data_IF_018522453490
#
_entry.id   IF_018522453490
#
_cell.length_a   1.000
_cell.length_b   1.000
_cell.length_c   1.000
_cell.angle_alpha   90.00
_cell.angle_beta   90.00
_cell.angle_gamma   90.00
#
_symmetry.space_group_name_H-M   'P 1'
#
loop_
_entity.id
_entity.type
_entity.pdbx_description
1 polymer ?
#
# COMPACT_ATOMS: atom_id res chain seq x y z
N UNK A 1 -3.00 -38.66 67.94
CA UNK A 1 -2.90 -38.87 66.53
C UNK A 1 -3.89 -38.41 65.31
N UNK A 2 -4.18 -37.58 65.02
CA UNK A 2 -4.41 -37.50 63.24
C UNK A 2 -4.12 -36.70 62.92
N UNK A 3 -3.69 -36.21 61.74
CA UNK A 3 -2.65 -35.68 61.29
C UNK A 3 -3.67 -34.33 60.30
N UNK A 4 -3.50 -32.87 60.74
CA UNK A 4 -4.32 -31.97 59.70
C UNK A 4 -2.99 -31.77 58.76
N UNK A 5 -3.83 -31.82 57.68
CA UNK A 5 -3.05 -31.52 56.19
C UNK A 5 -3.19 -30.43 55.96
N UNK A 6 -2.05 -29.32 56.11
CA UNK A 6 -2.67 -28.31 55.70
C UNK A 6 -2.20 -28.02 53.88
N UNK A 7 -3.35 -27.77 53.34
CA UNK A 7 -2.68 -27.65 51.69
C UNK A 7 -2.39 -26.25 51.33
N UNK A 8 -1.43 -25.85 51.40
CA UNK A 8 -0.89 -24.63 50.59
C UNK A 8 -1.43 -24.67 49.47
N UNK A 9 -2.64 -23.69 49.01
CA UNK A 9 -2.69 -23.26 47.71
C UNK A 9 -1.61 -22.18 47.46
N UNK A 10 -0.70 -22.94 46.41
CA UNK A 10 0.28 -21.87 45.60
C UNK A 10 -0.15 -21.12 44.45
N UNK A 11 -0.63 -19.89 45.11
CA UNK A 11 -1.09 -18.90 43.88
C UNK A 11 0.44 -19.03 42.92
N UNK A 12 -0.08 -18.98 41.58
CA UNK A 12 0.96 -19.30 40.65
C UNK A 12 0.31 -18.02 39.74
N UNK A 13 0.87 -16.93 40.06
CA UNK A 13 0.78 -15.75 39.33
C UNK A 13 0.73 -15.69 37.97
N UNK A 14 -0.56 -15.85 37.42
CA UNK A 14 -1.21 -15.65 35.76
C UNK A 14 -0.55 -14.58 35.40
N UNK A 15 1.06 -14.33 35.40
CA UNK A 15 1.60 -13.27 34.57
C UNK A 15 2.02 -13.51 33.33
N UNK A 16 1.47 -14.46 32.09
CA UNK A 16 1.48 -14.66 31.11
C UNK A 16 0.30 -13.71 30.35
N UNK A 17 -0.61 -13.80 30.31
CA UNK A 17 -1.93 -13.19 30.00
C UNK A 17 -1.38 -11.66 29.56
N UNK A 18 -1.34 -10.67 30.22
CA UNK A 18 -0.66 -9.40 29.96
C UNK A 18 -0.46 -8.97 28.55
N UNK A 19 1.18 -10.28 28.23
CA UNK A 19 1.71 -9.56 27.32
C UNK A 19 1.36 -10.13 25.59
N UNK A 20 -0.22 -10.56 25.76
CA UNK A 20 -0.83 -10.82 24.56
C UNK A 20 -1.69 -9.87 24.45
N UNK A 21 -1.79 -8.68 24.90
CA UNK A 21 -3.16 -8.12 24.40
C UNK A 21 -2.51 -6.70 23.92
N UNK A 22 -3.25 -5.84 22.95
CA UNK A 22 -2.86 -4.87 22.13
C UNK A 22 -2.81 -3.98 23.62
N UNK A 23 -1.46 -2.94 23.84
CA UNK A 23 -1.08 -1.37 24.44
C UNK A 23 -1.07 -0.11 24.03
N UNK A 24 -2.39 0.70 24.65
CA UNK A 24 -1.86 1.77 24.19
C UNK A 24 -0.74 2.76 24.62
N UNK A 25 -0.19 3.70 23.60
CA UNK A 25 1.25 4.00 24.05
C UNK A 25 0.62 5.33 24.83
N UNK A 26 -0.20 6.14 24.74
CA UNK A 26 -1.23 7.05 25.67
C UNK A 26 -1.05 6.66 27.12
N UNK A 27 -1.21 5.45 27.69
CA UNK A 27 -1.45 4.99 29.18
C UNK A 27 0.07 4.31 29.34
N UNK A 28 0.94 3.97 28.41
CA UNK A 28 2.18 4.17 29.19
C UNK A 28 3.20 3.70 28.03
N UNK A 29 4.47 4.23 28.22
CA UNK A 29 5.33 3.80 27.35
C UNK A 29 5.63 2.63 26.49
N UNK A 30 5.84 2.88 25.30
CA UNK A 30 6.47 1.20 25.04
C UNK A 30 7.89 1.52 24.25
N UNK A 31 8.92 0.55 25.02
CA UNK A 31 10.12 0.69 24.62
C UNK A 31 10.41 -0.55 23.83
N UNK A 32 11.06 -0.24 22.99
CA UNK A 32 11.92 -1.49 22.03
C UNK A 32 12.98 -1.62 22.22
N UNK A 33 13.61 -2.33 23.09
CA UNK A 33 14.93 -2.49 23.24
C UNK A 33 16.13 -3.27 22.85
N UNK A 34 17.44 -3.20 22.13
CA UNK A 34 18.40 -3.82 21.42
C UNK A 34 17.62 -4.15 20.25
N UNK A 35 16.87 -3.07 19.07
CA UNK A 35 16.27 -3.81 18.11
C UNK A 35 18.06 -3.30 17.37
N UNK A 36 17.63 -3.57 16.56
CA UNK A 36 18.39 -3.05 14.88
C UNK A 36 17.69 -2.39 13.95
N UNK A 37 17.94 -0.66 14.18
CA UNK A 37 17.06 0.22 13.08
C UNK A 37 17.42 0.51 11.93
N UNK A 38 16.31 0.09 11.22
CA UNK A 38 16.37 0.82 9.96
C UNK A 38 15.98 2.15 9.25
N UNK A 39 16.36 3.15 9.04
CA UNK A 39 15.53 4.57 9.88
C UNK A 39 14.83 5.06 8.57
N UNK A 40 15.29 4.57 7.03
CA UNK A 40 14.97 4.78 5.96
C UNK A 40 14.60 6.37 5.76
N UNK A 41 15.93 7.24 6.30
CA UNK A 41 16.61 8.34 5.93
C UNK A 41 17.89 8.34 5.12
N UNK A 42 18.77 7.36 5.14
CA UNK A 42 20.13 6.66 4.58
C UNK A 42 19.40 5.36 4.57
N UNK A 43 20.35 4.07 3.89
CA UNK A 43 20.61 2.83 3.59
C UNK A 43 21.52 2.23 4.77
N UNK A 44 21.00 2.29 5.90
CA UNK A 44 21.86 1.45 6.68
C UNK A 44 21.39 0.80 7.67
N UNK A 45 21.82 0.04 9.02
CA UNK A 45 21.33 -0.62 9.91
C UNK A 45 22.47 0.00 11.23
N UNK A 46 21.32 0.40 11.90
CA UNK A 46 21.78 1.20 13.61
C UNK A 46 21.64 0.09 14.37
N UNK A 47 23.25 -0.50 14.83
CA UNK A 47 22.60 -2.01 16.21
C UNK A 47 22.44 -1.53 17.24
N UNK A 48 21.40 -2.56 18.00
CA UNK A 48 21.90 -1.95 19.48
C UNK A 48 21.31 -0.79 20.05
N UNK A 49 19.83 -0.76 19.47
CA UNK A 49 19.15 0.68 20.01
C UNK A 49 18.50 0.71 20.78
N UNK A 50 17.79 1.25 21.63
CA UNK A 50 16.56 1.57 22.32
C UNK A 50 15.62 2.54 22.06
N UNK A 51 14.26 2.10 21.43
CA UNK A 51 13.10 3.52 20.95
C UNK A 51 11.97 3.68 21.69
N UNK A 52 11.95 4.41 22.04
CA UNK A 52 10.79 4.66 22.79
C UNK A 52 9.43 5.93 22.38
N UNK A 53 8.68 5.04 22.54
CA UNK A 53 7.11 5.51 21.79
C UNK A 53 6.62 5.91 22.97
N UNK A 54 5.21 7.13 23.10
CA UNK A 54 4.87 7.78 23.89
C UNK A 54 3.38 8.39 22.90
N UNK A 55 2.57 8.34 23.15
CA UNK A 55 1.79 8.74 22.38
C UNK A 55 1.54 9.03 21.02
N UNK A 56 1.57 7.79 20.36
CA UNK A 56 2.11 7.50 19.03
C UNK A 56 3.09 8.22 18.68
N UNK A 57 3.99 9.00 18.87
CA UNK A 57 5.64 9.54 18.50
C UNK A 57 6.48 8.89 19.35
N UNK A 58 7.56 8.85 18.08
CA UNK A 58 8.77 8.22 18.65
C UNK A 58 9.33 9.82 19.67
N UNK A 59 10.41 9.79 21.36
CA UNK A 59 10.10 10.08 21.59
C UNK A 59 12.12 10.20 21.83
N UNK A 60 12.75 9.15 22.52
CA UNK A 60 13.50 9.15 22.04
C UNK A 60 14.40 7.67 21.24
N UNK A 61 15.27 7.79 20.76
CA UNK A 61 16.20 6.51 19.90
C UNK A 61 17.65 7.04 20.40
N UNK A 62 18.49 5.75 20.85
CA UNK A 62 19.70 5.70 21.27
C UNK A 62 20.51 4.19 21.76
N UNK A 63 21.36 4.66 21.86
CA UNK A 63 22.33 3.04 22.53
C UNK A 63 21.55 2.80 23.52
N UNK A 64 21.58 1.02 23.60
CA UNK A 64 20.92 0.24 24.41
C UNK A 64 22.09 0.46 25.81
N UNK A 65 20.91 0.70 27.17
CA UNK A 65 21.28 1.44 28.20
C UNK A 65 21.80 2.66 28.21
N UNK A 66 21.80 3.59 27.14
CA UNK A 66 21.75 5.14 27.35
C UNK A 66 20.73 5.98 27.48
N UNK A 67 19.50 4.80 26.76
CA UNK A 67 18.16 5.90 26.90
C UNK A 67 17.45 5.47 28.07
N UNK A 68 16.71 6.49 28.88
CA UNK A 68 15.68 6.53 29.76
C UNK A 68 14.26 6.76 29.35
N UNK A 69 13.86 5.60 29.94
CA UNK A 69 12.40 5.66 29.63
C UNK A 69 11.65 5.75 31.18
N UNK A 70 10.50 5.30 31.07
CA UNK A 70 9.37 5.40 32.53
C UNK A 70 9.49 4.22 33.03
N UNK A 71 9.71 3.81 34.41
CA UNK A 71 9.16 2.64 35.20
C UNK A 71 8.41 1.78 35.22
N UNK A 72 7.15 2.48 34.58
CA UNK A 72 6.02 2.12 33.97
C UNK A 72 5.61 1.44 32.70
N UNK A 73 7.01 1.39 32.05
CA UNK A 73 6.70 1.23 30.01
C UNK A 73 7.10 0.12 30.21
N UNK A 74 6.34 -0.81 28.97
CA UNK A 74 5.90 -1.74 28.39
C UNK A 74 7.67 -2.02 27.82
N UNK A 75 8.07 -2.85 28.37
CA UNK A 75 9.64 -3.07 27.39
C UNK A 75 9.68 -4.27 26.49
N UNK A 76 9.51 -4.28 25.59
CA UNK A 76 9.70 -5.36 24.55
C UNK A 76 10.61 -5.58 23.63
N UNK A 77 11.59 -7.08 24.35
CA UNK A 77 12.90 -6.93 23.94
C UNK A 77 13.25 -7.41 22.55
N UNK A 78 13.82 -6.61 21.92
CA UNK A 78 14.11 -6.39 20.66
C UNK A 78 15.70 -7.33 19.87
N UNK A 79 16.69 -8.09 20.59
CA UNK A 79 18.01 -8.50 20.68
C UNK A 79 17.71 -9.49 19.35
N UNK A 80 18.24 -8.99 18.04
CA UNK A 80 18.26 -9.58 16.83
C UNK A 80 17.05 -9.22 15.95
N UNK A 81 16.31 -8.29 16.25
CA UNK A 81 14.98 -7.84 15.27
C UNK A 81 15.66 -6.84 14.86
N UNK A 82 14.48 -6.69 13.85
CA UNK A 82 14.66 -5.07 13.28
C UNK A 82 13.04 -4.51 13.25
N UNK A 83 13.99 -2.83 13.31
CA UNK A 83 12.77 -1.96 13.46
C UNK A 83 13.12 -1.44 12.20
N UNK A 84 11.55 -1.29 11.60
CA UNK A 84 11.49 -0.43 10.60
C UNK A 84 9.99 0.69 10.72
N UNK A 85 9.79 1.51 9.75
CA UNK A 85 8.96 2.37 9.57
C UNK A 85 7.56 1.56 9.12
N UNK A 86 6.42 1.91 9.58
CA UNK A 86 5.50 1.13 9.17
C UNK A 86 5.04 1.35 7.36
N UNK A 87 5.20 0.25 6.84
CA UNK A 87 4.64 0.22 5.23
C UNK A 87 3.46 0.73 5.20
N UNK A 88 3.58 1.59 3.58
CA UNK A 88 2.50 2.13 3.15
C UNK A 88 1.45 0.91 2.17
N UNK A 89 0.46 1.03 1.91
CA UNK A 89 -0.36 0.62 0.61
C UNK A 89 -1.15 1.84 -0.46
N UNK A 90 -0.56 2.06 -1.27
CA UNK A 90 -0.94 3.58 -2.05
C UNK A 90 -1.82 3.33 -2.79
N UNK A 91 -1.94 2.27 -3.01
CA UNK A 91 -3.90 1.91 -4.00
C UNK A 91 -4.52 0.62 -3.43
N UNK A 92 -5.19 1.15 -2.22
CA UNK A 92 -5.86 0.36 -1.30
C UNK A 92 -7.35 0.71 -2.03
N UNK A 93 -8.10 -1.04 -2.05
CA UNK A 93 -9.51 -0.83 -2.71
C UNK A 93 -10.27 -0.71 -0.93
N UNK A 94 -10.74 0.07 -0.37
CA UNK A 94 -11.63 -0.01 0.79
C UNK A 94 -12.85 -0.17 -0.12
N UNK A 95 -13.91 -1.50 0.75
CA UNK A 95 -15.37 -1.52 0.09
C UNK A 95 -15.60 0.14 -0.10
N UNK A 96 -16.72 0.25 -0.85
CA UNK A 96 -17.37 1.72 -1.55
C UNK A 96 -18.78 1.42 -1.04
N UNK A 97 -19.19 0.70 0.30
CA UNK A 97 -20.54 0.33 1.00
C UNK A 97 -20.64 1.13 1.52
N UNK A 98 -21.94 1.14 2.17
CA UNK A 98 -22.36 1.29 3.35
C UNK A 98 -21.81 1.08 5.04
N UNK A 99 -22.10 -0.47 4.53
CA UNK A 99 -21.53 -1.02 5.82
C UNK A 99 -19.83 -1.01 6.23
N UNK A 100 -19.73 -0.38 7.53
CA UNK A 100 -18.47 -0.12 7.81
C UNK A 100 -17.96 -1.96 8.18
N UNK A 101 -18.67 -2.80 8.65
CA UNK A 101 -18.40 -3.63 9.16
C UNK A 101 -17.16 -4.43 7.71
N UNK A 102 -17.36 -4.56 6.92
CA UNK A 102 -16.92 -5.02 5.21
C UNK A 102 -15.77 -4.51 5.51
N UNK A 103 -15.38 -2.89 5.34
CA UNK A 103 -14.75 -2.04 5.63
C UNK A 103 -13.43 -2.61 6.72
N UNK A 104 -14.31 -2.71 7.87
CA UNK A 104 -12.92 -3.22 8.95
C UNK A 104 -12.26 -4.31 8.56
N UNK A 105 -12.94 -5.60 7.99
CA UNK A 105 -12.28 -6.34 7.80
C UNK A 105 -10.67 -6.60 6.78
N UNK A 106 -11.37 -5.31 5.61
CA UNK A 106 -10.03 -4.74 5.27
C UNK A 106 -8.90 -3.91 5.55
N UNK A 107 -9.12 -3.16 6.35
CA UNK A 107 -8.46 -2.78 7.14
C UNK A 107 -7.62 -3.48 8.15
N UNK A 108 -7.97 -4.68 8.75
CA UNK A 108 -7.75 -5.05 9.59
C UNK A 108 -6.16 -6.39 9.42
N UNK A 109 -7.04 -6.75 7.89
CA UNK A 109 -5.81 -7.42 6.95
C UNK A 109 -4.51 -6.73 6.53
N UNK A 110 -4.74 -5.31 6.22
CA UNK A 110 -3.59 -4.34 6.12
C UNK A 110 -3.01 -4.03 7.09
N UNK A 111 -4.01 -3.92 8.43
CA UNK A 111 -3.06 -3.86 9.78
C UNK A 111 -1.91 -5.25 9.99
N UNK A 112 -2.60 -6.22 10.72
CA UNK A 112 -2.42 -7.09 10.51
C UNK A 112 -1.07 -7.81 9.90
N UNK A 113 -0.85 -7.61 8.48
CA UNK A 113 -0.39 -7.54 7.44
C UNK A 113 1.31 -6.35 7.75
N UNK A 114 1.16 -5.40 8.85
CA UNK A 114 2.33 -4.39 8.89
C UNK A 114 1.88 -2.95 8.17
N UNK A 115 0.45 -3.42 7.06
CA UNK A 115 0.25 -1.86 6.28
C UNK A 115 -0.06 -0.76 7.53
N UNK A 116 0.22 0.06 7.49
CA UNK A 116 -0.10 1.29 8.99
C UNK A 116 -0.64 2.48 7.91
N UNK A 117 -0.64 3.08 6.95
CA UNK A 117 -1.15 3.72 5.54
C UNK A 117 -1.29 3.10 4.91
N UNK A 118 -2.90 3.74 4.00
CA UNK A 118 -3.22 3.58 3.16
C UNK A 118 -4.18 4.66 2.47
N UNK A 119 -4.08 4.64 1.33
CA UNK A 119 -4.23 5.57 0.35
C UNK A 119 -5.86 4.91 -0.29
N UNK A 120 -6.84 4.87 -0.07
CA UNK A 120 -8.09 4.68 -0.74
C UNK A 120 -8.40 5.09 -2.02
N UNK A 121 -8.48 4.43 -2.96
CA UNK A 121 -8.64 4.74 -4.69
C UNK A 121 -9.98 4.69 -5.20
N UNK A 122 -11.08 4.50 -3.90
CA UNK A 122 -12.11 4.25 -4.83
C UNK A 122 -13.11 4.59 -3.66
N UNK A 123 -13.24 6.10 -3.48
CA UNK A 123 -14.13 6.96 -2.93
C UNK A 123 -15.34 6.50 -2.26
N UNK A 124 -16.08 6.59 -0.48
CA UNK A 124 -17.66 6.30 -0.48
C UNK A 124 -17.57 7.81 0.43
N UNK A 125 -18.52 8.06 0.65
CA UNK A 125 -19.21 8.57 1.89
C UNK A 125 -18.85 8.52 3.19
N UNK A 126 -19.05 7.31 3.59
CA UNK A 126 -18.85 6.50 4.82
C UNK A 126 -16.87 6.74 5.31
N UNK A 127 -16.76 6.38 3.93
CA UNK A 127 -15.37 6.69 3.97
C UNK A 127 -14.65 7.71 4.95
N UNK A 128 -15.20 8.65 4.96
CA UNK A 128 -14.66 9.94 5.93
C UNK A 128 -14.93 10.22 6.98
N UNK A 129 -15.94 9.39 7.85
CA UNK A 129 -16.41 8.75 8.92
C UNK A 129 -15.13 7.89 9.53
N UNK A 130 -15.02 6.71 8.57
CA UNK A 130 -13.86 5.36 8.95
C UNK A 130 -13.08 6.24 9.14
N UNK A 131 -12.33 7.40 8.38
CA UNK A 131 -11.00 8.15 8.48
C UNK A 131 -11.08 8.66 9.83
N UNK A 132 -12.49 9.06 10.30
CA UNK A 132 -12.13 10.10 11.16
C UNK A 132 -12.25 9.18 12.91
N UNK A 133 -13.00 8.10 12.38
CA UNK A 133 -12.60 7.28 13.91
C UNK A 133 -11.60 5.77 13.83
N UNK A 134 -10.95 6.25 12.44
CA UNK A 134 -9.42 5.79 12.90
C UNK A 134 -8.46 6.93 13.70
N UNK A 135 -8.76 8.32 12.93
CA UNK A 135 -7.97 9.51 13.58
C UNK A 135 -8.06 9.18 15.09
N UNK A 136 -9.08 9.41 15.40
CA UNK A 136 -9.73 9.73 17.01
C UNK A 136 -9.28 8.05 17.71
N UNK A 137 -8.84 7.36 16.80
CA UNK A 137 -7.98 5.73 17.87
C UNK A 137 -9.58 5.33 18.31
N UNK A 138 -10.62 5.30 18.02
CA UNK A 138 -11.85 4.43 18.05
C UNK A 138 -12.04 3.15 17.57
N UNK A 139 -11.20 3.24 15.97
CA UNK A 139 -10.58 2.39 15.39
C UNK A 139 -9.20 2.17 15.44
N UNK A 140 -8.83 0.65 15.05
CA UNK A 140 -7.44 0.71 15.39
C UNK A 140 -7.31 0.35 13.79
N UNK A 141 -6.50 0.82 12.77
CA UNK A 141 -6.37 0.43 11.84
C UNK A 141 -5.48 1.75 11.49
N UNK A 142 -4.99 1.58 9.65
CA UNK A 142 -3.95 2.13 8.81
C UNK A 142 -4.78 3.86 9.15
N UNK A 143 -3.75 4.65 9.13
CA UNK A 143 -4.13 5.81 8.61
C UNK A 143 -4.06 6.18 7.21
N UNK A 144 -5.94 6.35 7.21
CA UNK A 144 -6.59 6.19 5.96
C UNK A 144 -6.46 8.00 5.12
N UNK A 145 -5.68 7.83 3.93
CA UNK A 145 -6.26 8.48 3.33
C UNK A 145 -7.23 8.19 1.89
N UNK A 146 -8.04 8.55 1.56
CA UNK A 146 -9.40 8.58 0.52
C UNK A 146 -9.88 9.15 -0.09
N UNK A 147 -9.69 8.90 -1.49
CA UNK A 147 -10.32 9.74 -2.71
C UNK A 147 -11.88 10.04 -2.43
N UNK A 148 -12.47 11.33 -3.56
CA UNK A 148 -13.51 11.20 -3.38
C UNK A 148 -14.37 9.73 -4.42
N UNK A 149 -15.64 9.85 -4.90
CA UNK A 149 -16.08 8.93 -5.59
C UNK A 149 -15.56 8.65 -7.17
N UNK A 150 -15.41 7.87 -7.74
CA UNK A 150 -15.33 7.99 -9.16
C UNK A 150 -15.40 8.84 -9.93
N UNK A 151 -14.29 9.69 -10.80
CA UNK A 151 -14.64 10.29 -11.96
C UNK A 151 -14.12 9.85 -13.39
N UNK A 152 -15.15 9.61 -13.80
CA UNK A 152 -14.83 8.24 -15.19
C UNK A 152 -16.14 8.76 -16.53
N UNK A 153 -15.65 8.12 -17.35
CA UNK A 153 -16.99 8.65 -18.29
C UNK A 153 -18.51 8.32 -18.26
N UNK A 154 -18.61 7.36 -17.30
CA UNK A 154 -20.11 7.27 -17.03
C UNK A 154 -20.91 8.45 -15.67
N UNK A 155 -19.47 8.83 -15.16
CA UNK A 155 -20.23 9.68 -13.75
C UNK A 155 -20.05 11.38 -14.13
N UNK A 156 -19.01 11.79 -15.21
CA UNK A 156 -18.85 12.95 -16.13
C UNK A 156 -19.29 12.45 -17.35
N UNK A 157 -20.31 13.62 -17.77
CA UNK A 157 -21.29 13.22 -18.98
C UNK A 157 -20.79 14.84 -19.58
N UNK A 158 -20.81 16.19 -19.12
CA UNK A 158 -20.27 16.97 -19.52
C UNK A 158 -18.72 18.25 -18.51
N UNK A 159 -18.30 18.83 -19.04
CA UNK A 159 -17.05 19.83 -18.53
C UNK A 159 -17.46 20.51 -17.29
N UNK A 160 -19.15 21.36 -17.03
CA UNK A 160 -19.47 21.87 -16.02
C UNK A 160 -19.91 20.89 -14.85
N UNK A 161 -20.29 19.09 -15.51
CA UNK A 161 -20.85 18.28 -14.24
C UNK A 161 -19.31 17.84 -13.38
N UNK A 162 -18.34 18.33 -14.30
CA UNK A 162 -17.20 17.51 -14.07
C UNK A 162 -16.14 18.26 -13.09
N UNK A 163 -16.25 19.40 -13.32
CA UNK A 163 -16.03 20.68 -12.42
C UNK A 163 -16.42 21.55 -10.81
N UNK A 164 -18.14 20.67 -11.01
CA UNK A 164 -18.72 20.80 -10.24
C UNK A 164 -18.47 19.55 -9.20
N UNK A 165 -18.34 18.78 -9.40
CA UNK A 165 -18.42 17.00 -8.97
C UNK A 165 -16.68 17.48 -8.06
N UNK A 166 -15.96 18.02 -8.32
CA UNK A 166 -14.27 18.37 -7.79
C UNK A 166 -14.74 19.15 -7.04
N UNK A 167 -15.52 20.46 -7.22
CA UNK A 167 -15.57 21.54 -6.02
C UNK A 167 -16.49 20.55 -4.47
N UNK A 168 -17.72 19.53 -4.97
CA UNK A 168 -18.28 18.87 -3.88
C UNK A 168 -17.29 18.18 -3.40
N UNK A 169 -16.76 17.59 -4.36
CA UNK A 169 -15.47 16.53 -3.01
C UNK A 169 -14.53 17.12 -2.28
N UNK A 170 -14.09 18.40 -3.09
CA UNK A 170 -13.04 19.38 -1.92
C UNK A 170 -13.91 19.77 -0.81
N UNK A 171 -15.33 19.95 -1.05
CA UNK A 171 -16.25 20.50 0.34
C UNK A 171 -16.04 19.51 1.16
N UNK A 172 -16.74 18.15 0.47
CA UNK A 172 -16.74 17.49 1.21
C UNK A 172 -15.89 16.84 2.25
N UNK A 173 -14.50 17.01 2.29
CA UNK A 173 -13.24 17.13 2.19
C UNK A 173 -12.17 15.82 1.73
N UNK A 174 -12.30 15.19 0.80
CA UNK A 174 -11.78 14.05 0.88
C UNK A 174 -10.34 14.52 0.50
N UNK A 175 -9.38 13.93 -0.05
CA UNK A 175 -7.68 14.39 0.35
C UNK A 175 -7.48 14.70 -0.96
N UNK A 176 -7.90 13.46 -1.95
CA UNK A 176 -7.54 13.66 -3.52
C UNK A 176 -8.69 13.31 -4.29
N UNK A 177 -9.00 13.65 -5.80
CA UNK A 177 -9.79 13.15 -6.84
C UNK A 177 -8.94 11.80 -7.35
N UNK A 178 -10.02 10.83 -7.59
CA UNK A 178 -9.37 9.15 -8.54
C UNK A 178 -10.59 9.85 -9.70
N UNK A 179 -9.42 9.15 -10.91
CA UNK A 179 -10.06 9.55 -12.30
C UNK A 179 -9.87 7.85 -12.53
N UNK A 180 -10.66 7.64 -13.45
CA UNK A 180 -10.62 5.86 -13.95
C UNK A 180 -10.99 6.53 -15.49
N UNK A 181 -11.23 5.52 -16.20
CA UNK A 181 -11.75 5.58 -17.67
C UNK A 181 -12.26 5.87 -18.49
N UNK A 182 -12.42 6.26 -19.75
CA UNK A 182 -13.80 7.10 -20.26
C UNK A 182 -13.70 8.56 -20.45
N UNK A 183 -13.12 9.36 -19.69
CA UNK A 183 -12.97 10.70 -19.60
C UNK A 183 -12.53 10.93 -21.46
N UNK A 184 -12.95 11.88 -21.78
CA UNK A 184 -12.63 12.49 -22.82
C UNK A 184 -11.70 13.86 -22.61
N UNK A 185 -11.39 14.64 -23.69
CA UNK A 185 -10.59 15.53 -23.78
C UNK A 185 -10.49 16.90 -22.74
N UNK A 186 -11.82 17.32 -23.12
CA UNK A 186 -13.09 18.03 -22.73
C UNK A 186 -13.35 18.08 -21.09
N UNK A 187 -14.21 16.65 -20.89
CA UNK A 187 -14.37 16.75 -19.14
C UNK A 187 -13.03 16.69 -18.47
N UNK A 188 -12.08 15.76 -18.83
CA UNK A 188 -10.27 15.99 -18.65
C UNK A 188 -10.49 17.39 -18.14
N UNK A 189 -10.73 18.09 -19.38
CA UNK A 189 -9.52 19.61 -19.11
C UNK A 189 -10.21 20.07 -17.99
N UNK A 190 -11.78 20.39 -17.60
CA UNK A 190 -12.09 21.01 -16.74
C UNK A 190 -12.22 20.70 -15.28
N UNK A 191 -12.08 18.80 -14.86
CA UNK A 191 -11.62 18.46 -14.21
C UNK A 191 -10.44 18.96 -13.39
N UNK A 192 -9.39 18.58 -14.50
CA UNK A 192 -8.07 19.10 -14.03
C UNK A 192 -8.08 20.87 -13.36
N UNK A 193 -8.48 21.43 -15.13
CA UNK A 193 -8.31 22.79 -14.27
C UNK A 193 -9.06 23.30 -12.81
N UNK A 194 -10.08 22.85 -12.92
CA UNK A 194 -10.82 22.85 -11.73
C UNK A 194 -10.30 22.38 -10.22
N UNK A 195 -9.40 21.14 -10.55
CA UNK A 195 -8.80 20.56 -9.25
C UNK A 195 -7.92 21.68 -8.97
N UNK A 196 -6.93 21.90 -10.03
CA UNK A 196 -5.92 22.97 -9.75
C UNK A 196 -6.22 24.58 -9.30
N UNK A 197 -6.97 24.72 -9.56
CA UNK A 197 -7.84 26.08 -8.75
C UNK A 197 -7.75 25.95 -7.42
N UNK A 198 -8.78 24.65 -6.97
CA UNK A 198 -9.20 24.26 -5.81
C UNK A 198 -7.83 23.59 -5.33
N UNK A 199 -6.77 23.86 -5.71
CA UNK A 199 -5.91 22.99 -5.04
C UNK A 199 -5.56 21.60 -4.39
N UNK A 200 -6.81 20.91 -5.58
CA UNK A 200 -6.93 19.28 -5.20
C UNK A 200 -6.07 18.35 -5.75
N UNK A 201 -5.45 17.81 -5.14
CA UNK A 201 -4.49 16.64 -5.75
C UNK A 201 -6.06 15.46 -7.00
N UNK A 202 -4.87 15.11 -8.03
CA UNK A 202 -5.83 14.29 -8.86
C UNK A 202 -4.86 13.30 -9.35
N UNK A 203 -5.41 12.00 -9.34
CA UNK A 203 -4.36 10.99 -9.21
C UNK A 203 -5.26 9.43 -10.34
N UNK A 204 -4.53 8.65 -10.56
CA UNK A 204 -5.40 7.17 -10.89
C UNK A 204 -4.97 6.84 -12.25
N UNK A 205 -5.94 6.34 -13.05
CA UNK A 205 -5.81 6.09 -14.53
C UNK A 205 -5.69 6.99 -15.02
N UNK A 206 -5.38 6.74 -16.39
CA UNK A 206 -5.03 8.10 -17.37
C UNK A 206 -5.90 6.94 -18.45
N UNK A 207 -7.21 7.80 -18.82
CA UNK A 207 -8.10 7.76 -19.84
C UNK A 207 -7.62 7.67 -21.55
N UNK A 208 -7.51 6.34 -22.14
CA UNK A 208 -7.53 6.46 -23.24
C UNK A 208 -7.17 7.59 -24.22
N UNK A 209 -8.28 8.33 -24.58
CA UNK A 209 -8.26 9.51 -25.17
C UNK A 209 -7.76 10.62 -24.72
N UNK A 210 -7.21 10.79 -23.70
CA UNK A 210 -6.58 11.65 -22.84
C UNK A 210 -4.93 11.43 -23.35
N UNK A 211 -4.58 10.44 -22.80
CA UNK A 211 -3.17 10.12 -22.91
C UNK A 211 -2.28 10.44 -21.74
N UNK A 212 -1.63 9.92 -21.45
CA UNK A 212 -0.50 10.60 -20.71
C UNK A 212 0.34 11.46 -20.69
N UNK A 213 0.30 12.04 -21.66
CA UNK A 213 1.04 12.75 -21.96
C UNK A 213 0.11 14.45 -21.53
N UNK A 214 -0.84 14.60 -21.69
CA UNK A 214 -2.23 15.41 -21.01
C UNK A 214 -1.97 15.37 -19.54
N UNK A 215 -1.75 14.03 -18.94
CA UNK A 215 -2.14 13.60 -17.65
C UNK A 215 -0.93 14.53 -16.86
N UNK A 216 0.25 14.05 -17.67
CA UNK A 216 1.60 14.69 -16.92
C UNK A 216 1.55 16.44 -16.80
N UNK A 217 1.21 16.73 -18.37
CA UNK A 217 1.04 18.11 -18.32
C UNK A 217 -0.05 18.89 -17.17
N UNK A 218 -1.27 18.50 -16.84
CA UNK A 218 -2.13 18.52 -16.05
C UNK A 218 -1.37 18.82 -14.70
N UNK A 219 -0.96 17.75 -14.18
CA UNK A 219 -0.14 17.82 -13.05
C UNK A 219 -0.59 16.47 -12.22
N UNK A 220 -0.61 15.22 -12.81
CA UNK A 220 -1.00 14.60 -11.96
C UNK A 220 -0.53 14.15 -10.49
N UNK A 221 -1.27 14.14 -9.30
CA UNK A 221 0.09 13.88 -8.09
C UNK A 221 0.06 12.11 -8.20
N UNK A 222 -0.28 11.79 -8.81
CA UNK A 222 0.69 9.89 -9.18
C UNK A 222 -0.33 9.45 -10.39
N UNK A 223 0.16 8.80 -11.62
CA UNK A 223 -0.34 7.86 -12.49
C UNK A 223 0.07 6.42 -11.94
N UNK A 224 -1.65 5.32 -11.71
CA UNK A 224 -1.51 4.44 -11.11
C UNK A 224 -1.54 3.87 -12.58
N UNK A 225 -1.50 2.24 -12.16
CA UNK A 225 -0.88 1.11 -12.66
C UNK A 225 -0.17 1.43 -14.13
N UNK A 226 0.97 2.32 -14.06
CA UNK A 226 1.86 2.56 -14.87
C UNK A 226 0.81 3.08 -16.54
N UNK A 227 -0.55 3.27 -16.38
CA UNK A 227 -1.21 3.72 -17.33
C UNK A 227 -1.09 4.88 -18.77
N UNK A 228 -1.09 4.57 -19.67
CA UNK A 228 -0.11 5.53 -20.95
C UNK A 228 1.01 4.97 -21.12
N UNK A 229 1.87 4.53 -20.06
CA UNK A 229 3.34 4.37 -20.28
C UNK A 229 3.53 3.49 -21.65
N UNK A 230 3.05 2.68 -21.72
CA UNK A 230 2.95 1.56 -22.92
C UNK A 230 2.52 1.98 -24.36
N UNK A 231 1.54 2.56 -24.03
CA UNK A 231 0.66 3.19 -25.14
C UNK A 231 1.85 4.82 -25.74
N UNK A 232 2.65 5.24 -24.81
CA UNK A 232 3.45 6.44 -24.82
C UNK A 232 4.87 6.08 -25.87
N UNK A 233 5.25 4.64 -26.16
CA UNK A 233 6.13 3.85 -26.50
C UNK A 233 5.27 3.65 -27.92
N UNK A 234 4.41 3.37 -28.00
CA UNK A 234 4.03 2.87 -29.65
C UNK A 234 4.02 3.78 -30.62
N UNK A 235 4.43 4.02 -31.65
CA UNK A 235 4.39 4.67 -32.82
C UNK A 235 3.39 4.64 -33.41
N UNK A 236 2.61 6.06 -33.78
CA UNK A 236 1.42 5.43 -34.59
C UNK A 236 -0.13 5.10 -33.68
N UNK A 237 0.42 5.16 -32.04
CA UNK A 237 -0.76 4.71 -31.57
C UNK A 237 -2.39 5.57 -31.83
N UNK A 238 -2.53 6.99 -32.00
CA UNK A 238 -3.68 7.57 -32.34
C UNK A 238 -4.60 6.50 -33.85
N UNK A 239 -3.60 5.81 -34.57
CA UNK A 239 -4.79 4.45 -35.38
C UNK A 239 -4.94 3.27 -34.75
N UNK A 240 -4.87 3.20 -33.41
CA UNK A 240 -5.34 1.86 -32.41
C UNK A 240 -6.44 2.10 -31.65
N UNK A 241 -7.40 1.43 -31.98
CA UNK A 241 -8.86 1.61 -30.98
C UNK A 241 -8.25 1.46 -29.71
N UNK A 242 -8.17 2.07 -28.68
CA UNK A 242 -8.50 1.52 -27.10
C UNK A 242 -8.67 -0.20 -27.10
N UNK A 243 -9.86 -0.79 -27.64
CA UNK A 243 -10.81 -1.86 -27.31
C UNK A 243 -9.26 -3.07 -28.16
N UNK A 244 -8.05 -2.87 -28.70
CA UNK A 244 -7.28 -3.08 -29.35
C UNK A 244 -6.00 -3.30 -28.49
N UNK A 245 -5.91 -2.41 -28.00
CA UNK A 245 -4.94 -1.89 -27.06
C UNK A 245 -4.89 -2.55 -25.93
N UNK A 246 -5.98 -2.98 -25.14
CA UNK A 246 -6.27 -3.80 -24.67
C UNK A 246 -5.64 -2.87 -22.94
N UNK A 247 -6.51 -4.13 -21.58
CA UNK A 247 -5.88 -3.08 -20.22
C UNK A 247 -4.38 -3.11 -20.54
N UNK A 248 -4.44 -1.50 -20.04
CA UNK A 248 -2.91 -1.69 -20.01
C UNK A 248 -1.98 -1.28 -21.41
N UNK A 249 -2.94 -1.41 -22.31
CA UNK A 249 -1.98 -1.80 -23.40
C UNK A 249 -1.39 -2.79 -23.24
N UNK A 250 -1.55 -3.79 -22.75
CA UNK A 250 -0.64 -5.34 -23.03
C UNK A 250 -0.98 -5.82 -24.00
N UNK A 251 -1.87 -5.67 -25.13
CA UNK A 251 -2.13 -6.36 -26.74
C UNK A 251 -0.95 -5.61 -27.32
N UNK A 252 -0.24 -4.39 -27.58
CA UNK A 252 0.02 -3.61 -28.15
C UNK A 252 1.46 -3.42 -27.54
N UNK A 253 2.33 -4.03 -26.85
CA UNK A 253 3.55 -3.63 -26.01
C UNK A 253 4.72 -4.30 -26.71
N UNK A 254 4.44 -4.84 -27.24
CA UNK A 254 5.64 -5.59 -28.64
C UNK A 254 5.68 -4.15 -29.70
N UNK A 255 4.86 -3.46 -30.37
CA UNK A 255 4.86 -2.66 -30.81
C UNK A 255 6.08 -1.09 -30.00
N UNK A 256 5.95 -1.51 -28.86
CA UNK A 256 6.26 -0.28 -28.17
C UNK A 256 8.37 -0.15 -28.35
N UNK A 257 8.37 1.34 -28.94
CA UNK A 257 9.65 2.01 -29.11
C UNK A 257 10.63 2.19 -27.71
N UNK A 258 11.27 1.52 -27.54
CA UNK A 258 12.05 1.85 -25.92
C UNK A 258 13.04 2.94 -26.35
N UNK A 259 13.29 3.35 -27.29
CA UNK A 259 14.17 4.31 -27.06
C UNK A 259 13.36 5.75 -26.96
N UNK A 260 12.13 5.66 -26.68
CA UNK A 260 11.03 6.92 -26.10
C UNK A 260 11.17 6.99 -24.85
N UNK A 261 11.85 6.19 -23.83
CA UNK A 261 11.40 6.19 -22.32
C UNK A 261 12.39 6.99 -21.91
N UNK A 262 13.26 7.78 -22.30
CA UNK A 262 14.02 8.73 -21.54
C UNK A 262 12.92 10.12 -21.83
N UNK A 263 12.18 10.29 -22.39
CA UNK A 263 11.45 11.16 -23.05
C UNK A 263 10.51 11.39 -21.99
N UNK A 264 9.95 9.84 -21.53
CA UNK A 264 8.37 10.00 -20.91
C UNK A 264 9.56 9.97 -19.05
N UNK A 265 10.50 9.52 -18.90
CA UNK A 265 11.16 9.68 -17.46
C UNK A 265 11.58 11.38 -16.99
N UNK A 266 12.21 12.04 -18.05
CA UNK A 266 12.32 13.19 -18.22
C UNK A 266 10.90 14.52 -17.71
N UNK A 267 9.83 13.79 -18.75
CA UNK A 267 8.70 14.38 -18.14
C UNK A 267 7.84 14.01 -16.64
N UNK A 268 7.57 12.75 -16.69
CA UNK A 268 7.18 12.51 -15.42
C UNK A 268 8.08 13.51 -14.26
N UNK A 269 9.35 13.66 -14.28
CA UNK A 269 10.51 14.33 -13.23
C UNK A 269 10.27 15.58 -13.23
N UNK A 270 9.90 16.39 -14.42
CA UNK A 270 9.75 17.78 -14.65
C UNK A 270 8.55 18.12 -13.84
N UNK A 271 7.35 17.40 -13.73
CA UNK A 271 6.53 17.61 -13.51
C UNK A 271 6.08 16.76 -11.86
N UNK A 272 6.99 16.04 -11.26
CA UNK A 272 7.38 15.65 -10.14
C UNK A 272 5.77 14.73 -10.30
N UNK A 273 5.28 13.64 -11.42
CA UNK A 273 4.57 12.76 -11.08
C UNK A 273 5.31 11.57 -10.24
N UNK A 274 4.32 11.46 -9.38
CA UNK A 274 4.05 9.69 -8.53
C UNK A 274 3.76 9.25 -9.24
N UNK A 275 4.57 7.56 -9.37
CA UNK A 275 4.27 6.38 -10.33
C UNK A 275 3.73 4.92 -9.32
N UNK A 276 2.52 4.55 -9.29
CA UNK A 276 2.07 3.47 -8.30
C UNK A 276 1.80 2.39 -9.23
N UNK A 277 3.21 1.45 -9.80
CA UNK A 277 3.43 0.03 -10.42
C UNK A 277 1.77 -0.39 -10.60
N UNK A 278 1.46 -0.67 -9.15
CA UNK A 278 0.71 -2.33 -8.96
C UNK A 278 1.05 -3.40 -10.30
N UNK A 279 1.93 -3.78 -9.86
CA UNK A 279 3.08 -4.88 -11.06
C UNK A 279 2.58 -6.39 -10.28
N UNK A 280 1.87 -6.59 -9.30
CA UNK A 280 1.03 -7.56 -8.59
C UNK A 280 -0.25 -8.08 -9.71
N UNK A 281 -0.62 -6.55 -10.05
CA UNK A 281 -1.53 -6.99 -11.33
C UNK A 281 -1.09 -7.69 -12.62
N UNK A 282 -0.63 -7.07 -12.65
CA UNK A 282 0.79 -7.66 -14.47
C UNK A 282 0.73 -9.08 -14.24
N UNK A 283 1.80 -9.05 -12.79
CA UNK A 283 2.21 -10.67 -12.46
C UNK A 283 1.07 -12.15 -12.16
N UNK A 284 -0.16 -11.77 -11.69
CA UNK A 284 -1.20 -12.47 -11.19
C UNK A 284 -1.93 -12.34 -11.97
N UNK A 285 -2.74 -11.56 -12.28
CA UNK A 285 -3.75 -12.03 -13.82
C UNK A 285 -3.19 -11.97 -14.98
N UNK A 286 -2.02 -10.96 -15.08
CA UNK A 286 -2.17 -10.92 -16.52
C UNK A 286 -1.06 -12.19 -16.90
N UNK A 287 -0.01 -12.24 -16.37
CA UNK A 287 1.31 -13.31 -16.61
C UNK A 287 1.15 -14.44 -16.89
N UNK A 288 1.52 -15.04 -18.08
CA UNK A 288 0.98 -16.93 -18.08
C UNK A 288 1.90 -17.89 -17.28
N UNK A 289 2.17 -17.01 -16.40
CA UNK A 289 3.29 -17.80 -14.95
C UNK A 289 2.40 -19.16 -14.51
N UNK A 290 1.70 -18.29 -14.14
CA UNK A 290 0.96 -19.27 -13.00
C UNK A 290 -0.09 -19.42 -13.52
N UNK A 291 -1.10 -20.56 -13.43
CA UNK A 291 -2.47 -20.46 -13.79
C UNK A 291 -3.30 -20.35 -13.22
N UNK A 292 -4.78 -20.10 -13.26
CA UNK A 292 -5.80 -19.36 -12.48
C UNK A 292 -5.81 -20.50 -11.26
N UNK A 293 -5.85 -22.08 -11.61
CA UNK A 293 -6.13 -22.72 -10.37
C UNK A 293 -4.90 -22.46 -9.70
N UNK A 294 -3.73 -22.11 -9.88
CA UNK A 294 -2.71 -22.54 -9.30
C UNK A 294 -2.79 -20.88 -7.92
N UNK A 295 -3.17 -19.99 -8.74
CA UNK A 295 -3.30 -18.44 -7.76
C UNK A 295 -4.40 -18.88 -6.84
N UNK A 296 -5.57 -19.52 -7.21
CA UNK A 296 -6.90 -19.40 -6.56
C UNK A 296 -6.79 -20.24 -5.33
N UNK A 297 -5.71 -21.19 -5.59
CA UNK A 297 -4.99 -22.18 -4.36
C UNK A 297 -3.82 -21.99 -3.62
N UNK A 298 -3.40 -20.65 -3.86
CA UNK A 298 -2.46 -19.86 -2.89
C UNK A 298 -3.01 -19.70 -1.36
N UNK A 299 -1.99 -19.98 -0.27
CA UNK A 299 -2.38 -19.97 1.15
C UNK A 299 -3.29 -19.12 1.53
N UNK A 300 -2.60 -17.51 0.82
CA UNK A 300 -3.02 -16.41 1.36
C UNK A 300 -4.72 -16.47 1.20
N UNK A 301 -5.37 -17.42 0.00
CA UNK A 301 -7.11 -17.01 -0.49
C UNK A 301 -7.34 -17.74 0.53
N UNK A 302 -6.81 -17.89 1.63
CA UNK A 302 -8.09 -18.36 2.83
C UNK A 302 -8.53 -17.22 3.59
N UNK A 303 -7.88 -15.85 3.40
CA UNK A 303 -8.50 -14.74 3.78
C UNK A 303 -9.55 -14.00 3.09
N UNK A 304 -10.36 -14.53 2.06
CA UNK A 304 -10.63 -14.03 0.60
C UNK A 304 -12.58 -15.10 0.93
N UNK A 305 -13.35 -14.25 0.09
CA UNK A 305 -14.47 -15.12 0.42
C UNK A 305 -14.55 -16.48 -1.02
N UNK A 306 -14.38 -17.96 -1.09
CA UNK A 306 -14.35 -18.36 -2.01
C UNK A 306 -14.98 -17.73 -3.32
N UNK A 307 -16.31 -17.60 -2.73
CA UNK A 307 -16.90 -16.85 -4.56
C UNK A 307 -15.82 -15.55 -4.98
N UNK A 308 -15.51 -15.25 -4.07
CA UNK A 308 -14.23 -14.04 -4.63
C UNK A 308 -13.15 -14.81 -5.54
N UNK A 309 -12.41 -15.50 -4.56
CA UNK A 309 -11.83 -16.15 -5.34
C UNK A 309 -12.07 -17.13 -6.72
N UNK A 310 -13.11 -18.17 -6.89
CA UNK A 310 -13.42 -18.54 -7.31
C UNK A 310 -14.02 -17.36 -9.10
N UNK A 311 -14.48 -16.18 -8.52
CA UNK A 311 -14.40 -15.08 -9.54
C UNK A 311 -12.79 -14.94 -10.43
N UNK A 312 -12.21 -14.49 -9.21
CA UNK A 312 -10.59 -14.09 -9.81
C UNK A 312 -10.52 -15.11 -11.04
N UNK A 313 -10.31 -16.34 -10.76
CA UNK A 313 -9.79 -17.48 -11.23
C UNK A 313 -10.99 -17.62 -12.46
N UNK A 314 -11.84 -17.67 -12.73
CA UNK A 314 -12.63 -16.90 -13.96
C UNK A 314 -12.56 -15.66 -14.71
N UNK A 315 -11.74 -14.95 -13.96
CA UNK A 315 -11.84 -13.53 -14.67
C UNK A 315 -9.87 -13.60 -15.02
N UNK A 316 -8.99 -14.23 -14.63
CA UNK A 316 -8.43 -14.68 -15.69
C UNK A 316 -8.64 -15.76 -16.59
N UNK A 317 -9.21 -16.73 -16.68
CA UNK A 317 -9.75 -17.63 -17.60
C UNK A 317 -10.23 -16.68 -18.86
N UNK A 318 -10.89 -15.82 -18.30
CA UNK A 318 -11.51 -15.27 -19.59
C UNK A 318 -10.30 -14.10 -20.06
N UNK A 319 -9.67 -13.83 -19.24
CA UNK A 319 -8.56 -12.92 -20.04
C UNK A 319 -7.32 -14.00 -20.95
N UNK A 320 -7.42 -14.88 -20.49
CA UNK A 320 -6.54 -16.16 -21.35
C UNK A 320 -7.10 -16.51 -22.25
N UNK A 321 -8.77 -16.71 -22.41
CA UNK A 321 -9.11 -17.08 -23.60
C UNK A 321 -9.48 -15.95 -24.47
N UNK A 322 -9.32 -14.67 -24.71
CA UNK A 322 -9.20 -13.79 -25.87
C UNK A 322 -8.19 -14.00 -26.45
N UNK A 323 -8.92 -14.15 -27.75
CA UNK A 323 -7.72 -14.50 -29.40
C UNK A 323 -7.12 -13.42 -29.06
N UNK A 324 -6.66 -12.25 -28.77
CA UNK A 324 -5.69 -11.54 -28.79
C UNK A 324 -4.68 -11.90 -27.95
N UNK A 325 -4.75 -12.55 -26.69
CA UNK A 325 -3.94 -13.12 -25.76
C UNK A 325 -3.10 -14.03 -26.47
N UNK A 326 -1.47 -13.55 -26.26
CA UNK A 326 -0.58 -14.74 -26.62
C UNK A 326 0.65 -14.27 -25.83
N UNK A 327 0.75 -15.65 -24.91
CA UNK A 327 1.41 -16.34 -23.87
C UNK A 327 2.69 -14.71 -24.23
N UNK A 328 3.39 -15.25 -24.81
CA UNK A 328 4.84 -14.92 -25.07
C UNK A 328 4.86 -13.56 -25.39
N UNK A 329 3.64 -12.86 -25.60
CA UNK A 329 3.40 -11.13 -25.74
C UNK A 329 3.70 -10.98 -24.90
N UNK A 330 2.81 -11.45 -23.83
CA UNK A 330 2.27 -11.16 -22.57
C UNK A 330 3.04 -11.40 -21.71
N UNK A 331 3.89 -11.84 -21.87
CA UNK A 331 5.42 -12.16 -21.04
C UNK A 331 6.26 -10.91 -21.19
N UNK A 332 6.95 -10.43 -22.30
CA UNK A 332 7.50 -9.04 -22.79
C UNK A 332 6.57 -8.37 -22.40
N UNK A 333 5.03 -7.94 -22.19
CA UNK A 333 4.51 -6.75 -21.57
C UNK A 333 4.65 -6.67 -19.84
N UNK A 334 5.24 -7.79 -19.12
CA UNK A 334 5.44 -8.25 -17.82
C UNK A 334 6.64 -7.05 -17.82
N UNK A 335 7.43 -7.89 -18.54
CA UNK A 335 9.16 -7.56 -18.42
C UNK A 335 9.17 -6.42 -19.34
N UNK A 336 8.56 -5.40 -19.81
CA UNK A 336 8.83 -4.35 -20.36
C UNK A 336 8.20 -3.58 -19.08
N UNK A 337 7.31 -3.77 -18.32
CA UNK A 337 7.20 -3.00 -16.86
C UNK A 337 7.53 -2.82 -15.73
N UNK A 338 8.72 -4.43 -15.86
CA UNK A 338 9.54 -4.13 -14.65
C UNK A 338 11.13 -3.30 -15.41
N UNK A 339 10.79 -3.69 -16.26
CA UNK A 339 11.89 -2.69 -17.15
C UNK A 339 11.81 -1.18 -16.71
N UNK A 340 10.60 -0.27 -16.93
CA UNK A 340 10.39 1.06 -16.93
C UNK A 340 10.05 0.82 -14.72
N UNK A 341 9.54 0.12 -14.47
CA UNK A 341 9.82 0.10 -12.80
C UNK A 341 11.08 0.66 -12.43
N UNK A 342 12.23 -0.24 -12.74
CA UNK A 342 13.73 -0.10 -12.77
C UNK A 342 14.38 1.10 -13.67
N UNK A 343 13.51 1.55 -14.42
CA UNK A 343 14.21 3.13 -15.41
C UNK A 343 13.56 4.06 -14.05
N UNK A 344 12.27 4.44 -13.97
CA UNK A 344 11.41 4.95 -12.77
C UNK A 344 12.67 4.93 -11.52
N UNK A 345 13.13 4.23 -11.23
CA UNK A 345 13.53 4.36 -9.96
C UNK A 345 15.11 4.98 -10.06
N UNK A 346 16.12 4.82 -11.33
CA UNK A 346 17.27 5.21 -12.47
C UNK A 346 17.32 6.14 -11.95
N UNK A 347 15.65 6.81 -12.43
CA UNK A 347 16.12 8.49 -13.56
C UNK A 347 15.44 9.42 -11.99
N UNK A 348 14.98 8.95 -10.77
CA UNK A 348 14.81 9.70 -9.86
C UNK A 348 13.06 9.70 -9.38
N UNK A 349 11.87 9.60 -10.54
CA UNK A 349 11.17 8.89 -10.57
C UNK A 349 10.21 8.87 -9.55
N UNK A 350 9.81 9.56 -8.96
CA UNK A 350 8.64 8.59 -7.42
C UNK A 350 7.87 7.73 -7.74
N UNK A 351 8.35 6.41 -6.98
CA UNK A 351 7.70 5.45 -6.68
C UNK A 351 6.94 5.03 -5.57
N UNK A 352 5.70 4.63 -5.38
CA UNK A 352 4.82 4.77 -4.69
C UNK A 352 4.44 3.07 -4.36
N UNK A 353 4.27 2.49 -2.74
CA UNK A 353 4.33 0.96 -3.05
C UNK A 353 2.75 0.58 -3.09
N UNK A 354 2.39 -0.18 -4.13
CA UNK A 354 1.02 -0.28 -3.98
C UNK A 354 0.54 -1.72 -5.03
N UNK A 355 -0.52 -2.36 -5.06
CA UNK A 355 -0.89 -3.38 -5.28
C UNK A 355 -2.41 -3.49 -5.81
N UNK A 356 -2.86 -2.68 -5.37
CA UNK A 356 -4.80 -3.11 -5.83
C UNK A 356 -5.40 -3.51 -4.70
N UNK A 357 -5.02 -4.14 -3.94
CA UNK A 357 -5.86 -5.13 -2.84
C UNK A 357 -6.79 -4.49 -2.21
N UNK A 358 -8.16 -5.49 -2.53
CA UNK A 358 -8.64 -5.98 -2.91
C UNK A 358 -8.44 -6.01 -4.45
N UNK A 359 -8.26 -7.28 -5.01
CA UNK A 359 -8.31 -7.04 -6.66
C UNK A 359 -8.34 -8.55 -7.22
N UNK A 360 -8.04 -8.92 -8.64
CA UNK A 360 -8.26 -10.32 -8.68
C UNK A 360 -6.76 -10.68 -8.38
N UNK A 361 -6.45 -11.70 -7.79
CA UNK A 361 -5.82 -12.51 -6.43
C UNK A 361 -4.67 -11.59 -5.89
N UNK A 362 -5.07 -10.43 -5.46
CA UNK A 362 -4.88 -9.50 -4.71
C UNK A 362 -5.21 -9.40 -3.28
N UNK A 363 -4.84 -10.50 -2.00
CA UNK A 363 -5.35 -9.99 -0.84
C UNK A 363 -4.36 -8.78 -0.37
N UNK A 364 -5.28 -8.40 0.63
CA UNK A 364 -4.76 -6.98 1.68
C UNK A 364 -3.82 -7.62 2.58
N UNK A 365 -2.71 -6.46 2.59
CA UNK A 365 -2.01 -6.48 3.18
C UNK A 365 -0.63 -7.60 2.73
N UNK A 366 -0.93 -8.42 2.36
CA UNK A 366 -0.07 -9.61 1.87
C UNK A 366 0.24 -9.23 0.52
N UNK A 367 -0.35 -8.81 -0.44
CA UNK A 367 0.32 -8.81 -1.59
C UNK A 367 0.73 -7.47 -1.69
N UNK A 368 0.74 -6.59 -0.41
CA UNK A 368 1.78 -5.25 -0.42
C UNK A 368 3.05 -5.87 -0.46
N UNK A 369 2.76 -6.87 0.50
CA UNK A 369 4.76 -7.20 0.43
C UNK A 369 5.58 -7.94 -0.99
N UNK A 370 4.23 -8.87 -1.26
CA UNK A 370 4.41 -9.13 -2.94
C UNK A 370 4.77 -8.20 -3.83
N UNK A 371 4.25 -6.91 -3.78
CA UNK A 371 4.59 -5.86 -4.52
C UNK A 371 6.11 -5.32 -4.56
N UNK A 372 6.76 -5.45 -3.33
CA UNK A 372 7.73 -5.23 -2.85
C UNK A 372 9.09 -6.55 -3.37
N UNK A 373 8.36 -7.52 -3.38
CA UNK A 373 9.11 -8.70 -3.79
C UNK A 373 8.71 -8.59 -5.45
N UNK A 374 8.05 -8.16 -6.00
CA UNK A 374 8.21 -7.38 -7.86
C UNK A 374 8.79 -6.10 -7.96
N UNK A 375 9.12 -5.56 -6.80
CA UNK A 375 10.17 -4.58 -6.75
C UNK A 375 11.43 -4.99 -7.19
N UNK A 376 11.92 -5.82 -6.60
CA UNK A 376 13.27 -6.25 -6.25
C UNK A 376 13.31 -7.19 -7.53
N UNK A 377 12.39 -7.78 -8.10
CA UNK A 377 12.53 -8.70 -8.89
C UNK A 377 12.42 -8.10 -10.24
N UNK A 378 11.85 -6.59 -10.08
CA UNK A 378 12.29 -5.75 -11.24
C UNK A 378 13.60 -4.79 -11.59
N UNK A 379 14.40 -5.65 -10.36
CA UNK A 379 15.70 -4.92 -9.87
C UNK A 379 16.10 -3.67 -8.93
N UNK A 380 15.40 -3.10 -8.45
CA UNK A 380 15.61 -2.41 -7.15
C UNK A 380 16.40 -3.35 -6.09
N UNK A 381 17.19 -2.64 -5.16
CA UNK A 381 17.66 -3.20 -4.26
C UNK A 381 16.68 -2.93 -2.97
N UNK A 382 17.07 -4.41 -2.19
CA UNK A 382 15.79 -3.97 -1.50
C UNK A 382 14.99 -2.43 -0.34
N UNK A 383 16.82 -1.68 -0.10
CA UNK A 383 16.37 -0.32 0.40
C UNK A 383 15.51 0.27 -0.86
N UNK A 384 16.04 0.07 -1.77
CA UNK A 384 14.74 1.12 -2.61
C UNK A 384 13.79 0.74 -2.63
N UNK A 385 13.21 -0.69 -2.75
CA UNK A 385 11.81 -1.39 -2.85
C UNK A 385 10.91 -0.84 -1.48
N UNK A 386 11.90 -0.64 -0.17
CA UNK A 386 11.16 -0.21 0.87
C UNK A 386 11.05 1.35 1.56
N UNK A 387 12.15 1.97 0.17
CA UNK A 387 11.60 3.28 0.41
C UNK A 387 9.75 3.80 -0.26
N UNK A 388 9.94 3.13 -1.39
CA UNK A 388 8.06 3.58 -1.96
C UNK A 388 6.94 3.23 -0.69
N UNK A 389 7.01 1.95 0.12
CA UNK A 389 6.33 1.99 0.90
C UNK A 389 6.86 3.18 2.27
N UNK A 390 7.63 3.91 2.43
CA UNK A 390 8.02 4.30 3.35
C UNK A 390 8.42 5.63 3.17
N UNK A 391 9.64 6.27 3.36
CA UNK A 391 10.41 7.54 3.39
C UNK A 391 9.49 8.57 1.96
N UNK A 392 9.03 7.30 0.86
CA UNK A 392 8.61 8.25 -0.31
C UNK A 392 6.89 8.57 -0.11
N UNK A 393 6.32 7.99 0.90
CA UNK A 393 5.08 8.04 1.12
C UNK A 393 4.79 9.69 2.23
N UNK A 394 6.11 9.81 3.11
CA UNK A 394 6.15 10.91 3.88
C UNK A 394 6.67 11.92 2.84
N UNK A 395 7.15 11.95 1.55
CA UNK A 395 7.17 12.72 0.42
C UNK A 395 6.08 13.18 -0.02
N UNK A 396 5.23 11.98 -0.39
CA UNK A 396 4.09 12.75 -1.72
C UNK A 396 3.12 13.16 -0.02
N UNK A 397 3.47 13.30 0.74
CA UNK A 397 2.46 13.89 1.60
C UNK A 397 2.50 15.32 2.03
N UNK A 398 3.71 15.29 2.18
CA UNK A 398 4.57 16.40 2.41
C UNK A 398 4.46 15.87 3.93
N UNK A 399 4.93 14.88 4.71
CA UNK A 399 4.87 14.73 5.74
C UNK A 399 6.59 13.90 6.36
N UNK A 400 7.04 14.63 6.55
CA UNK A 400 8.47 14.41 7.23
C UNK A 400 8.66 13.43 8.37
N UNK A 401 7.38 13.40 8.87
CA UNK A 401 7.35 12.43 9.90
C UNK A 401 6.62 10.96 9.87
N UNK A 402 6.26 11.00 8.96
CA UNK A 402 6.08 9.37 8.13
C UNK A 402 7.13 8.61 7.34
N UNK A 403 7.13 7.41 7.46
CA UNK A 403 7.85 6.67 6.63
C UNK A 403 9.20 6.98 7.32
N UNK A 404 10.10 7.30 8.43
CA UNK A 404 11.07 7.55 8.68
C UNK A 404 11.41 7.09 10.69
N UNK A 405 12.33 6.55 11.20
CA UNK A 405 12.56 6.56 12.39
C UNK A 405 13.78 7.96 12.97
N UNK A 406 13.29 8.92 13.08
CA UNK A 406 13.63 9.65 14.14
C UNK A 406 12.69 10.67 15.22
N UNK A 407 13.29 10.75 16.05
CA UNK A 407 12.77 11.74 17.16
C UNK A 407 11.34 12.70 16.66
N UNK A 408 10.53 12.55 16.96
CA UNK A 408 9.27 12.86 16.71
C UNK A 408 8.53 12.72 15.23
N UNK A 409 8.81 11.87 15.01
CA UNK A 409 7.78 11.34 13.88
C UNK A 409 6.85 10.06 14.49
N UNK A 410 5.84 9.91 13.71
CA UNK A 410 5.25 9.19 13.98
C UNK A 410 5.42 7.50 14.22
N UNK A 411 4.92 7.08 15.23
CA UNK A 411 5.28 5.83 15.85
C UNK A 411 4.35 4.75 14.97
N UNK A 412 4.57 4.96 13.32
CA UNK A 412 3.52 3.90 12.75
C UNK A 412 5.20 2.51 12.11
N UNK A 413 5.10 2.15 12.98
CA UNK A 413 6.57 0.89 12.88
C UNK A 413 6.10 -0.54 12.89
N UNK A 414 7.28 -1.41 12.38
CA UNK A 414 7.19 -2.72 11.90
C UNK A 414 8.53 -3.23 13.13
N UNK A 415 8.54 -4.00 13.42
CA UNK A 415 9.36 -5.10 14.49
C UNK A 415 9.36 -6.40 13.64
N UNK A 416 10.39 -6.81 13.10
CA UNK A 416 10.75 -7.83 12.48
C UNK A 416 11.66 -8.75 12.76
N UNK A 417 11.68 -10.17 12.55
CA UNK A 417 12.69 -11.18 12.88
C UNK A 417 13.81 -11.22 12.21
N UNK A 418 13.55 -10.37 11.02
CA UNK A 418 15.15 -10.49 10.23
C UNK A 418 14.98 -9.36 9.28
N UNK A 419 16.03 -9.19 8.66
CA UNK A 419 16.73 -7.85 7.85
C UNK A 419 16.09 -7.85 6.77
N UNK A 420 15.29 -6.59 6.35
CA UNK A 420 14.72 -6.82 5.16
C UNK A 420 15.46 -6.47 3.86
N UNK A 421 16.81 -5.60 4.57
CA UNK A 421 17.64 -5.00 3.80
C UNK A 421 18.69 -6.38 2.77
N UNK A 422 18.82 -7.23 3.30
CA UNK A 422 19.26 -8.39 3.14
C UNK A 422 18.38 -9.88 1.88
N UNK A 423 17.30 -9.23 2.44
CA UNK A 423 15.64 -10.62 2.16
C UNK A 423 14.76 -9.52 1.83
N UNK A 424 13.87 -9.02 0.75
CA UNK A 424 12.59 -7.91 1.53
C UNK A 424 11.37 -9.14 2.18
N UNK A 425 11.66 -10.54 1.91
CA UNK A 425 10.54 -11.33 2.06
C UNK A 425 10.70 -11.19 3.75
N UNK A 426 11.33 -10.85 4.52
CA UNK A 426 11.35 -10.81 6.15
C UNK A 426 10.82 -9.57 6.50
N UNK A 427 10.18 -8.48 5.25
CA UNK A 427 8.94 -7.69 6.10
C UNK A 427 7.88 -8.49 5.67
N UNK A 428 7.55 -9.58 5.54
CA UNK A 428 6.38 -10.63 6.03
C UNK A 428 6.53 -10.87 7.33
N UNK A 429 7.54 -11.26 8.38
CA UNK A 429 7.89 -11.97 9.32
C UNK A 429 8.11 -10.96 10.39
N UNK A 430 6.78 -10.85 10.84
CA UNK A 430 6.25 -9.40 11.72
C UNK A 430 6.34 -10.19 13.23
N UNK A 431 7.01 -9.69 13.90
CA UNK A 431 7.13 -9.68 15.39
C UNK A 431 6.54 -8.76 16.40
N UNK A 432 5.63 -7.59 15.54
CA UNK A 432 5.08 -6.60 16.44
C UNK A 432 4.59 -5.24 15.34
N UNK A 433 3.81 -4.54 15.87
CA UNK A 433 3.01 -3.66 15.11
C UNK A 433 2.98 -2.46 15.93
N UNK A 434 3.25 -1.06 15.49
CA UNK A 434 2.80 0.18 16.45
C UNK A 434 2.27 0.95 15.38
N UNK A 435 0.84 1.12 15.22
CA UNK A 435 -0.15 1.45 14.68
C UNK A 435 -1.06 2.57 15.59
N UNK A 436 -0.36 4.05 14.87
CA UNK A 436 -1.11 5.48 15.47
C UNK A 436 -0.61 5.08 17.00
N UNK A 437 -1.55 5.08 18.22
CA UNK A 437 -1.13 4.82 19.05
C UNK A 437 -1.12 3.44 20.03
N UNK A 438 -1.31 2.87 19.43
CA UNK A 438 -1.31 1.16 19.64
C UNK A 438 -0.08 0.24 19.29
N UNK A 439 0.69 -0.45 20.09
CA UNK A 439 1.23 -1.83 19.94
C UNK A 439 0.63 -2.85 20.01
N UNK A 440 0.98 -3.53 19.41
CA UNK A 440 -0.08 -5.40 18.80
C UNK A 440 1.35 -6.10 18.86
N UNK A 441 1.49 -6.97 19.70
CA UNK A 441 2.03 -7.73 20.05
C UNK A 441 1.85 -9.41 18.96
N UNK A 442 2.93 -9.92 18.68
CA UNK A 442 2.78 -10.95 18.05
C UNK A 442 1.69 -11.97 17.97
N UNK A 443 1.81 -11.75 19.40
CA UNK A 443 0.45 -13.14 19.49
C UNK A 443 -0.58 -12.50 19.23
N UNK A 444 -0.77 -11.30 19.26
CA UNK A 444 -2.21 -10.98 19.27
C UNK A 444 -2.61 -11.06 17.28
N UNK A 445 -1.58 -10.79 16.57
CA UNK A 445 -0.76 -10.47 15.27
C UNK A 445 -1.59 -11.79 14.58
N UNK A 446 -1.14 -13.13 15.47
CA UNK A 446 -1.17 -14.42 15.05
C UNK A 446 -2.65 -14.93 15.33
N UNK A 447 -3.18 -14.49 16.42
CA UNK A 447 -4.38 -14.53 17.06
C UNK A 447 -6.12 -14.20 16.12
N UNK A 448 -5.52 -13.07 15.80
CA UNK A 448 -6.48 -11.81 15.32
C UNK A 448 -6.30 -12.57 13.59
N UNK A 449 -5.30 -13.04 13.15
CA UNK A 449 -5.62 -13.72 11.55
C UNK A 449 -6.38 -14.65 11.47
N UNK A 450 -5.78 -15.71 12.22
CA UNK A 450 -6.43 -16.90 12.40
C UNK A 450 -7.92 -16.84 12.18
N UNK A 451 -8.78 -15.64 12.88
CA UNK A 451 -10.47 -15.08 13.11
C UNK A 451 -10.92 -14.90 11.87
N UNK A 452 -9.81 -14.27 11.02
CA UNK A 452 -9.93 -13.65 9.90
C UNK A 452 -10.28 -14.70 8.53
N UNK A 453 -9.63 -15.96 8.89
CA UNK A 453 -10.06 -17.09 8.00
C UNK A 453 -11.22 -17.74 7.59
N UNK A 454 -11.31 -17.16 6.10
CA UNK A 454 -12.57 -17.66 6.00
C UNK A 454 -12.58 -19.28 5.23
N UNK A 455 -12.74 -19.89 6.38
CA UNK A 455 -13.08 -21.75 6.34
C UNK A 455 -13.09 -22.23 4.84
N UNK A 456 -12.00 -23.18 4.68
CA UNK A 456 -11.95 -24.29 3.69
C UNK A 456 -13.42 -25.16 3.93
#
# INVERSE_FOLDING_TARGET
MKLYLFLLLLVVPLYPALAQQPVSSREREVVFRGVHVIPMDKEQVIKNQTVVVKNGKITAIGNTGKVKYSNNALVVEGKGKYLIPGLAEMHAHVPPVDDLEQMKEVLQLFTLHGITTIRGMLGHPRHLELRSKLQSGELIGPRFYTSGPSLNGNSVKTPEAGAEMVRQQKQAGYDFLKLHPGLNNETFAAIASTANKESMPFAGHVSYDVGVWRAIEAGYASIDHMDGFVESLVPGLEAIPEQEAGLFAMFIADQADTTRIPKLMAALREKNIWVVPTQALAERWMSPAESPEVLGSKPEMKYMNPKTVQNWVATKQKLMADPRYDAAKIDRYVNLRRRLIKVCNDNQVGLLLGCDAPQVFNVPGISTHQELEYLVAAGLSPYEALKTGTIHVGRYFNREDIGTLKVGSAADLLLLHGNPLQDISQTQRIAGIVIGHTYLPEAHIKQSLKKLEKGN
#
